data_IF_519281018597
#
_entry.id   IF_519281018597
#
_cell.length_a   1.000
_cell.length_b   1.000
_cell.length_c   1.000
_cell.angle_alpha   90.00
_cell.angle_beta   90.00
_cell.angle_gamma   90.00
#
_symmetry.space_group_name_H-M   'P 1'
#
loop_
_entity.id
_entity.type
_entity.pdbx_description
1 polymer ?
#
# COMPACT_ATOMS: atom_id res chain seq x y z
N UNK A 1 -14.36 -11.95 4.53
CA UNK A 1 -14.34 -11.51 5.91
C UNK A 1 -12.74 -11.30 6.13
N UNK A 2 -11.57 -10.93 5.54
CA UNK A 2 -10.22 -10.97 5.71
C UNK A 2 -9.77 -9.57 5.16
N UNK A 3 -9.38 -8.54 6.41
CA UNK A 3 -8.81 -7.01 6.61
C UNK A 3 -8.65 -6.50 7.67
N UNK A 4 -8.07 -7.36 8.40
CA UNK A 4 -8.03 -6.63 9.85
C UNK A 4 -6.38 -7.35 10.44
N UNK A 5 -5.39 -7.65 9.49
CA UNK A 5 -4.05 -7.95 9.55
C UNK A 5 -3.10 -7.39 9.74
N UNK A 6 -3.04 -6.25 9.02
CA UNK A 6 -2.12 -5.42 8.60
C UNK A 6 -1.54 -4.49 9.31
N UNK A 7 -2.38 -3.54 10.27
CA UNK A 7 -2.13 -2.42 10.87
C UNK A 7 -1.65 -2.93 12.21
N UNK A 8 -1.82 -4.21 13.10
CA UNK A 8 -1.16 -4.33 13.85
C UNK A 8 0.00 -5.33 13.89
N UNK A 9 0.48 -6.12 13.02
CA UNK A 9 2.16 -6.01 12.92
C UNK A 9 3.17 -4.91 12.44
N UNK A 10 2.57 -3.64 12.16
CA UNK A 10 3.43 -2.73 11.76
C UNK A 10 3.92 -1.73 13.32
N UNK A 11 2.86 -2.10 14.54
CA UNK A 11 3.11 -1.51 15.61
C UNK A 11 3.95 -2.62 16.39
N UNK A 12 3.72 -3.39 15.99
CA UNK A 12 4.55 -4.97 16.99
C UNK A 12 5.89 -4.88 16.60
N UNK A 13 6.46 -4.16 15.68
CA UNK A 13 8.08 -4.33 15.20
C UNK A 13 8.76 -3.53 16.31
N UNK A 14 9.65 -4.73 17.07
CA UNK A 14 10.12 -4.55 18.47
C UNK A 14 11.83 -3.68 17.98
N UNK A 15 12.09 -2.35 18.66
CA UNK A 15 13.25 -2.26 17.94
C UNK A 15 14.69 -3.43 18.01
N UNK A 16 15.24 -3.49 17.53
CA UNK A 16 16.62 -4.55 18.26
C UNK A 16 16.72 -4.37 19.50
N UNK A 17 17.00 -3.61 20.26
CA UNK A 17 17.00 -2.84 21.56
C UNK A 17 15.92 -3.04 22.70
N UNK A 18 15.45 -4.22 23.29
CA UNK A 18 14.90 -4.09 24.96
C UNK A 18 13.59 -3.91 24.76
N UNK A 19 12.28 -4.64 23.92
CA UNK A 19 11.36 -4.92 24.60
C UNK A 19 10.01 -4.05 24.71
N UNK A 20 10.26 -2.94 24.69
CA UNK A 20 9.09 -2.05 25.60
C UNK A 20 8.45 -1.55 24.27
N UNK A 21 6.99 -1.68 24.16
CA UNK A 21 6.18 -0.92 23.10
C UNK A 21 6.12 -0.24 23.15
N UNK A 22 6.46 0.30 21.54
CA UNK A 22 6.74 1.60 21.23
C UNK A 22 5.26 2.26 21.23
N UNK A 23 5.20 3.19 21.88
CA UNK A 23 3.85 4.41 22.31
C UNK A 23 2.86 3.70 20.98
N UNK A 24 1.82 4.62 21.26
CA UNK A 24 0.66 4.29 20.45
C UNK A 24 1.17 5.84 18.99
N UNK A 25 0.88 5.42 17.97
CA UNK A 25 1.22 6.54 16.98
C UNK A 25 0.12 7.58 17.34
N UNK A 26 0.14 8.95 17.24
CA UNK A 26 -0.77 9.92 17.61
C UNK A 26 -1.92 9.51 16.65
N UNK A 27 -3.04 10.16 16.85
CA UNK A 27 -4.16 10.55 15.82
C UNK A 27 -4.61 9.39 15.12
N UNK A 28 -3.46 8.22 15.40
CA UNK A 28 -3.94 6.78 14.21
C UNK A 28 -5.60 6.55 14.07
N UNK A 29 -6.13 6.43 15.36
CA UNK A 29 -7.74 6.41 14.96
C UNK A 29 -8.57 7.39 14.71
N UNK A 30 -8.12 8.47 14.50
CA UNK A 30 -8.69 9.74 14.04
C UNK A 30 -8.69 9.47 12.61
N UNK A 31 -8.02 9.12 12.07
CA UNK A 31 -6.97 8.51 10.79
C UNK A 31 -7.54 8.08 10.32
N UNK A 32 -7.97 6.65 10.96
CA UNK A 32 -8.73 5.35 10.37
C UNK A 32 -10.11 5.79 10.19
N UNK A 33 -10.74 6.47 11.29
CA UNK A 33 -12.06 6.64 11.64
C UNK A 33 -12.43 8.14 10.14
N UNK A 34 -11.48 8.64 9.54
CA UNK A 34 -11.77 9.83 8.83
C UNK A 34 -11.73 8.93 7.40
N UNK A 35 -10.81 8.23 7.09
CA UNK A 35 -10.34 7.50 6.31
C UNK A 35 -11.75 6.37 5.28
N UNK A 36 -12.74 5.52 6.51
CA UNK A 36 -13.70 4.88 6.63
C UNK A 36 -14.92 5.81 5.99
N UNK A 37 -14.87 6.93 6.93
CA UNK A 37 -15.86 7.83 6.37
C UNK A 37 -15.95 8.84 4.78
N UNK A 38 -14.97 8.81 4.07
CA UNK A 38 -14.24 9.58 3.10
C UNK A 38 -14.14 8.60 1.66
N UNK A 39 -14.57 7.28 2.07
CA UNK A 39 -13.49 6.32 0.84
C UNK A 39 -14.79 6.57 -0.68
N UNK A 40 -14.10 7.01 -2.06
CA UNK A 40 -14.58 6.37 -2.67
C UNK A 40 -15.38 5.74 -3.15
N UNK A 41 -16.41 6.57 -3.92
CA UNK A 41 -17.53 5.08 -4.54
C UNK A 41 -16.46 4.02 -5.63
N UNK A 42 -16.05 3.38 -5.40
CA UNK A 42 -15.02 2.29 -5.85
C UNK A 42 -16.36 1.79 -7.16
N UNK A 43 -17.63 1.44 -7.02
CA UNK A 43 -18.40 1.35 -8.16
C UNK A 43 -18.21 2.45 -9.28
N UNK A 44 -17.64 2.98 -9.00
CA UNK A 44 -17.35 4.25 -10.25
C UNK A 44 -16.37 3.62 -11.67
N UNK A 45 -15.55 3.63 -10.28
CA UNK A 45 -14.11 3.19 -10.93
C UNK A 45 -13.59 1.92 -11.69
N UNK A 46 -14.39 1.06 -10.98
CA UNK A 46 -14.64 -0.45 -12.17
C UNK A 46 -13.08 -1.41 -11.56
N UNK A 47 -13.17 -2.27 -11.29
CA UNK A 47 -12.61 -3.19 -11.24
C UNK A 47 -11.16 -3.40 -12.09
N UNK A 48 -9.73 -2.80 -12.12
CA UNK A 48 -8.51 -2.69 -12.55
C UNK A 48 -7.66 -3.85 -11.91
N UNK A 49 -6.24 -3.89 -13.34
CA UNK A 49 -5.69 -4.54 -12.26
C UNK A 49 -4.42 -3.49 -11.54
N UNK A 50 -4.25 -3.72 -10.46
CA UNK A 50 -3.66 -3.09 -9.65
C UNK A 50 -1.87 -3.77 -9.35
N UNK A 51 -0.93 -2.89 -10.19
CA UNK A 51 0.38 -2.71 -9.59
C UNK A 51 0.52 -3.63 -7.98
N UNK A 52 0.06 -2.91 -7.39
CA UNK A 52 0.41 -2.60 -5.94
C UNK A 52 2.22 -1.78 -5.65
N UNK A 53 2.98 -1.81 -6.22
CA UNK A 53 3.93 -1.11 -5.89
C UNK A 53 4.46 -0.45 -7.50
N UNK A 54 3.98 0.45 -8.01
CA UNK A 54 4.38 1.18 -9.33
C UNK A 54 5.06 2.28 -8.81
N UNK A 55 6.01 1.67 -9.34
CA UNK A 55 7.86 2.91 -8.83
C UNK A 55 8.45 2.97 -10.13
N UNK A 56 8.93 4.30 -10.48
CA UNK A 56 10.36 3.97 -11.18
C UNK A 56 10.77 3.34 -10.89
N UNK A 57 11.98 2.73 -10.12
CA UNK A 57 12.49 1.49 -9.93
C UNK A 57 12.37 -0.24 -10.41
N UNK A 58 10.84 0.02 -10.47
CA UNK A 58 10.24 -1.29 -10.94
C UNK A 58 9.99 -0.87 -12.67
N UNK A 59 10.72 -0.20 -13.28
CA UNK A 59 10.09 0.43 -14.84
C UNK A 59 11.51 0.23 -15.37
N UNK A 60 11.41 -0.65 -16.43
CA UNK A 60 12.58 -0.88 -17.37
C UNK A 60 12.40 0.11 -18.61
N UNK A 61 13.05 0.82 -19.08
CA UNK A 61 13.26 2.20 -19.71
C UNK A 61 13.96 1.81 -20.95
N UNK A 62 13.42 1.74 -22.55
CA UNK A 62 14.26 1.94 -23.49
C UNK A 62 15.88 2.74 -23.42
N UNK A 63 16.97 2.15 -23.51
CA UNK A 63 18.07 2.67 -23.65
C UNK A 63 18.94 3.27 -24.02
N UNK A 64 17.61 4.26 -25.11
CA UNK A 64 17.99 5.57 -26.32
C UNK A 64 16.28 5.94 -26.41
N UNK A 65 15.42 5.60 -25.61
CA UNK A 65 13.88 6.18 -26.14
C UNK A 65 13.13 6.29 -25.17
N UNK A 66 12.73 7.54 -24.88
CA UNK A 66 11.76 8.04 -23.89
C UNK A 66 10.01 6.95 -24.10
N UNK A 67 10.52 5.37 -23.55
CA UNK A 67 9.47 4.31 -23.35
C UNK A 67 9.88 3.66 -22.31
N UNK A 68 8.50 2.86 -21.95
CA UNK A 68 9.25 1.96 -20.69
C UNK A 68 8.84 0.82 -21.76
N UNK A 69 9.59 -0.48 -21.25
CA UNK A 69 9.70 -1.72 -22.28
C UNK A 69 9.56 -2.58 -21.06
N UNK A 70 9.17 -2.74 -19.85
CA UNK A 70 8.99 -3.31 -19.42
C UNK A 70 8.69 -2.95 -18.22
N UNK A 71 7.33 -3.55 -16.86
CA UNK A 71 7.12 -3.58 -15.48
C UNK A 71 7.45 -4.53 -14.76
N UNK A 72 8.01 -4.70 -13.59
CA UNK A 72 8.71 -5.87 -12.44
C UNK A 72 8.17 -5.72 -11.34
N UNK A 73 7.92 -6.58 -10.46
CA UNK A 73 7.84 -6.87 -9.15
C UNK A 73 6.51 -7.36 -9.39
N UNK A 74 5.60 -7.78 -9.56
CA UNK A 74 4.34 -7.85 -9.97
C UNK A 74 3.37 -8.75 -8.28
N UNK A 75 4.32 -8.83 -7.26
CA UNK A 75 3.68 -9.49 -6.00
C UNK A 75 2.80 -9.02 -5.32
N UNK A 76 2.73 -7.55 -5.21
CA UNK A 76 1.66 -6.99 -4.59
C UNK A 76 0.09 -6.77 -5.53
N UNK A 77 0.66 -7.63 -6.53
CA UNK A 77 -0.74 -7.40 -8.00
C UNK A 77 -2.07 -7.91 -7.44
N UNK A 78 -3.16 -6.93 -7.44
CA UNK A 78 -4.55 -7.57 -7.09
C UNK A 78 -5.56 -6.75 -8.45
N UNK A 79 -6.85 -6.99 -7.82
CA UNK A 79 -7.39 -6.32 -9.01
C UNK A 79 -8.40 -5.64 -7.79
N UNK A 80 -8.31 -4.07 -8.46
CA UNK A 80 -8.94 -3.27 -6.82
C UNK A 80 -9.16 -2.03 -8.26
N UNK A 81 -9.25 -0.88 -7.49
CA UNK A 81 -9.31 0.23 -7.97
C UNK A 81 -8.11 1.05 -8.06
N UNK A 82 -7.72 1.63 -9.73
CA UNK A 82 -6.82 2.46 -9.85
C UNK A 82 -6.46 3.78 -9.15
#
# INVERSE_FOLDING_TARGET
MQGRRTSESETACPTAAKGKPTGEIPRFAEMVAWYKANLPDERKTGLQIVHGDYKLDNLVFHPTENRVIGILDWELCTLGSP
#
